data_IF_130900412705
#
_entry.id   IF_130900412705
#
_cell.length_a   1.000
_cell.length_b   1.000
_cell.length_c   1.000
_cell.angle_alpha   90.00
_cell.angle_beta   90.00
_cell.angle_gamma   90.00
#
_symmetry.space_group_name_H-M   'P 1'
#
loop_
_entity.id
_entity.type
_entity.pdbx_description
1 polymer ?
#
# COMPACT_ATOMS: atom_id res chain seq x y z
N UNK A 1 -18.36 -2.61 -4.88
CA UNK A 1 -17.33 -1.64 -4.99
C UNK A 1 -16.84 -1.84 -3.69
N UNK A 2 -15.48 -2.26 -3.33
CA UNK A 2 -14.25 -2.44 -2.24
C UNK A 2 -14.71 -0.53 -2.09
N UNK A 3 -14.73 -0.96 -0.28
CA UNK A 3 -14.88 0.44 0.00
C UNK A 3 -13.41 1.07 -0.04
N UNK A 4 -13.22 2.24 -0.12
CA UNK A 4 -12.00 3.33 -0.48
C UNK A 4 -10.93 2.84 1.15
N UNK A 5 -9.89 3.00 0.96
CA UNK A 5 -9.03 2.95 2.42
C UNK A 5 -9.42 4.45 2.39
N UNK A 6 -9.41 4.94 4.35
CA UNK A 6 -9.40 6.13 4.69
C UNK A 6 -7.83 6.53 5.45
N UNK A 7 -7.56 7.85 5.02
CA UNK A 7 -6.59 8.37 5.85
C UNK A 7 -6.48 8.49 7.15
N UNK A 8 -6.34 8.21 8.13
CA UNK A 8 -6.40 8.57 9.76
C UNK A 8 -5.85 9.35 10.23
N UNK A 9 -4.39 9.79 9.54
CA UNK A 9 -3.08 10.58 9.91
C UNK A 9 -2.35 10.24 8.93
N UNK A 10 -1.59 11.85 8.22
CA UNK A 10 -0.97 12.17 7.47
C UNK A 10 0.22 13.19 8.47
N UNK A 11 1.12 12.22 8.92
CA UNK A 11 2.15 13.04 9.71
C UNK A 11 2.85 13.96 9.11
N UNK A 12 2.75 14.78 7.49
CA UNK A 12 3.64 15.49 7.04
C UNK A 12 2.64 16.84 7.00
N UNK A 13 1.41 17.01 7.82
CA UNK A 13 0.65 17.99 7.83
C UNK A 13 0.16 18.55 9.30
N UNK A 14 0.37 19.36 9.54
CA UNK A 14 0.30 20.16 10.71
C UNK A 14 -1.44 20.14 10.86
N UNK A 15 -1.79 19.67 11.81
CA UNK A 15 -3.28 19.84 12.46
C UNK A 15 -3.79 21.13 12.85
N UNK A 16 -4.98 21.39 12.36
CA UNK A 16 -5.49 22.65 12.81
C UNK A 16 -5.51 22.78 14.47
N UNK A 17 -5.01 22.16 15.19
CA UNK A 17 -4.75 21.88 16.36
C UNK A 17 -3.24 22.59 16.46
N UNK A 18 -2.45 22.47 15.69
CA UNK A 18 -1.16 23.30 15.88
C UNK A 18 0.30 22.74 15.72
N UNK A 19 -0.21 21.34 15.68
CA UNK A 19 0.88 20.31 16.02
C UNK A 19 0.59 19.24 14.62
N UNK A 20 2.13 18.32 14.46
CA UNK A 20 2.07 17.31 13.86
C UNK A 20 2.10 16.05 14.63
N UNK A 21 1.28 15.09 13.72
CA UNK A 21 1.13 14.12 15.01
C UNK A 21 2.28 12.26 13.78
N UNK A 22 3.17 12.11 15.09
CA UNK A 22 4.14 11.30 14.49
C UNK A 22 3.64 9.67 14.58
N UNK A 23 3.77 9.00 13.36
CA UNK A 23 2.80 7.76 13.23
C UNK A 23 3.43 6.88 14.21
N UNK A 24 5.14 6.82 14.55
CA UNK A 24 5.85 5.96 14.80
C UNK A 24 5.56 5.98 16.72
N UNK A 25 5.10 7.34 16.79
CA UNK A 25 4.74 7.17 18.46
C UNK A 25 3.23 6.25 18.30
N UNK A 26 2.13 6.29 17.67
CA UNK A 26 1.25 5.75 17.75
C UNK A 26 0.98 4.57 18.94
N UNK A 27 0.64 4.28 20.16
CA UNK A 27 -0.06 2.69 20.42
C UNK A 27 -1.32 2.35 20.43
N UNK A 28 -1.73 1.45 19.79
CA UNK A 28 -2.62 1.04 18.74
C UNK A 28 -3.36 -0.52 19.57
N UNK A 29 -2.96 -0.71 20.17
CA UNK A 29 -3.36 -2.16 20.83
C UNK A 29 -4.61 -2.08 21.66
N UNK A 30 -4.88 -1.40 22.22
CA UNK A 30 -6.13 -0.55 22.73
C UNK A 30 -7.30 -0.67 21.67
N UNK A 31 -6.89 -0.10 20.69
CA UNK A 31 -7.92 0.25 19.65
C UNK A 31 -8.20 -0.69 19.06
N UNK A 32 -6.92 -1.79 18.18
CA UNK A 32 -7.17 -3.31 17.74
C UNK A 32 -7.76 -4.05 18.38
N UNK A 33 -8.04 -4.03 19.79
CA UNK A 33 -9.01 -4.80 20.95
C UNK A 33 -10.55 -4.43 20.58
N UNK A 34 -10.65 -3.61 19.94
CA UNK A 34 -11.99 -3.29 19.77
C UNK A 34 -12.15 -1.92 18.79
N UNK A 35 -11.76 -1.96 17.45
CA UNK A 35 -11.90 -1.02 16.51
C UNK A 35 -12.76 -0.48 16.22
N UNK A 36 -13.96 0.57 16.97
CA UNK A 36 -15.12 1.06 17.00
C UNK A 36 -15.14 1.99 15.57
N UNK A 37 -15.68 2.12 14.90
CA UNK A 37 -16.31 3.48 13.65
C UNK A 37 -17.07 3.77 14.50
N UNK A 38 -17.27 5.54 15.39
CA UNK A 38 -18.54 6.67 15.43
C UNK A 38 -18.36 7.42 14.33
N UNK A 39 -19.64 7.98 14.61
CA UNK A 39 -20.36 9.04 13.41
C UNK A 39 -19.45 10.40 14.54
N UNK A 40 -18.81 11.15 14.09
CA UNK A 40 -18.55 12.73 14.37
C UNK A 40 -18.05 12.79 16.14
N UNK A 41 -17.22 11.26 16.41
CA UNK A 41 -16.79 11.44 18.01
C UNK A 41 -18.16 10.99 18.66
N UNK A 42 -19.01 10.92 18.05
CA UNK A 42 -20.42 10.56 19.54
C UNK A 42 -20.11 9.35 19.69
N UNK A 43 -19.67 8.96 20.75
CA UNK A 43 -19.77 7.64 21.71
C UNK A 43 -21.07 6.77 21.80
N UNK A 44 -21.86 7.77 21.78
CA UNK A 44 -23.30 7.16 21.41
C UNK A 44 -23.81 6.23 20.01
N UNK A 45 -22.95 7.36 18.66
CA UNK A 45 -23.26 6.75 17.64
C UNK A 45 -21.95 6.20 16.81
N UNK A 46 -22.22 4.49 16.86
CA UNK A 46 -21.38 3.21 16.36
C UNK A 46 -21.97 3.36 15.18
N UNK A 47 -21.20 3.29 13.91
CA UNK A 47 -21.74 3.11 12.48
C UNK A 47 -20.87 2.04 12.07
N UNK A 48 -19.88 1.44 12.86
CA UNK A 48 -19.37 0.04 11.97
C UNK A 48 -17.76 0.28 12.93
N UNK A 49 -17.04 -0.81 12.44
CA UNK A 49 -15.74 -0.94 12.84
C UNK A 49 -14.82 -0.92 11.12
N UNK A 50 -13.31 -0.49 12.01
CA UNK A 50 -12.10 -0.24 11.07
C UNK A 50 -11.58 -1.24 10.85
N UNK A 51 -10.98 -2.26 9.57
CA UNK A 51 -9.64 -3.13 9.97
C UNK A 51 -8.53 -2.80 8.92
N UNK A 52 -7.91 -3.75 8.91
CA UNK A 52 -6.50 -3.14 7.93
C UNK A 52 -5.89 -1.93 8.49
N UNK A 53 -5.85 -1.83 9.68
CA UNK A 53 -5.01 -0.23 10.47
C UNK A 53 -4.01 -0.71 10.09
N UNK A 54 -2.94 0.15 9.02
CA UNK A 54 -1.19 0.21 8.94
C UNK A 54 -0.70 1.51 9.05
N UNK A 55 0.64 1.46 8.86
CA UNK A 55 1.34 2.97 8.45
C UNK A 55 1.59 2.11 6.85
N UNK A 56 1.52 3.32 6.30
CA UNK A 56 2.16 2.86 4.71
C UNK A 56 2.67 4.29 4.56
N UNK A 57 3.86 4.35 4.38
CA UNK A 57 4.97 5.58 4.71
C UNK A 57 4.52 6.58 5.51
N UNK A 58 4.04 7.50 5.44
CA UNK A 58 3.57 8.63 6.40
C UNK A 58 1.89 8.70 6.69
N UNK A 59 1.48 8.19 6.30
CA UNK A 59 0.18 7.59 5.97
C UNK A 59 -0.06 6.30 7.45
N UNK A 60 -0.88 7.09 7.88
CA UNK A 60 -1.94 5.92 9.06
C UNK A 60 -3.12 5.78 8.29
N UNK A 61 -3.55 4.70 7.60
CA UNK A 61 -4.54 4.08 7.00
C UNK A 61 -5.47 3.24 7.84
N UNK A 62 -6.88 2.70 7.04
CA UNK A 62 -7.82 2.23 7.88
C UNK A 62 -8.32 1.60 6.51
N UNK A 63 -9.23 0.62 6.34
CA UNK A 63 -10.31 0.19 5.61
C UNK A 63 -11.58 0.34 6.74
N UNK A 64 -13.37 1.18 6.07
CA UNK A 64 -14.23 1.07 7.70
C UNK A 64 -14.83 -0.01 6.44
N UNK A 65 -15.66 -0.87 8.11
CA UNK A 65 -16.63 -2.00 8.05
C UNK A 65 -17.51 -1.45 8.10
N UNK A 66 -19.01 -0.71 7.79
CA UNK A 66 -20.02 -0.02 8.19
C UNK A 66 -21.48 -1.42 8.89
N UNK A 67 -21.76 -1.10 9.90
CA UNK A 67 -22.87 -1.57 10.50
C UNK A 67 -24.42 -1.63 9.46
N UNK A 68 -24.29 -2.21 8.58
CA UNK A 68 -25.43 -2.00 7.18
C UNK A 68 -26.54 -2.53 7.82
N UNK A 69 -26.76 -3.38 9.54
CA UNK A 69 -27.80 -3.42 10.15
C UNK A 69 -28.43 -2.44 10.57
N UNK A 70 -27.71 -1.50 11.09
CA UNK A 70 -28.26 0.26 11.53
C UNK A 70 -28.85 0.85 10.39
N UNK A 71 -29.60 1.87 10.49
CA UNK A 71 -30.27 2.78 9.70
C UNK A 71 -29.11 4.12 9.58
N UNK A 72 -28.31 4.24 10.63
CA UNK A 72 -27.32 5.29 10.57
C UNK A 72 -25.20 4.91 9.70
N UNK A 73 -25.59 3.49 10.13
CA UNK A 73 -24.34 3.05 9.13
C UNK A 73 -24.53 2.47 7.59
N UNK A 74 -25.67 2.34 7.59
CA UNK A 74 -25.86 2.06 6.56
C UNK A 74 -26.39 3.59 5.62
N UNK A 75 -26.76 4.55 6.40
CA UNK A 75 -26.93 6.14 5.75
C UNK A 75 -25.08 6.54 5.30
N UNK A 76 -24.03 5.94 6.49
CA UNK A 76 -23.17 6.80 6.28
C UNK A 76 -22.19 5.74 5.33
N UNK A 77 -22.38 4.34 5.39
CA UNK A 77 -21.75 3.52 4.14
C UNK A 77 -22.47 3.96 2.85
N UNK A 78 -23.68 4.70 2.50
CA UNK A 78 -23.95 4.98 1.04
C UNK A 78 -23.45 6.44 1.10
N UNK A 79 -23.22 7.18 1.83
CA UNK A 79 -22.46 8.61 1.59
C UNK A 79 -20.79 8.31 1.36
N UNK A 80 -20.46 7.20 1.86
CA UNK A 80 -18.66 7.41 1.87
C UNK A 80 -18.63 6.68 0.16
N UNK A 81 -19.82 5.39 -0.54
CA UNK A 81 -19.81 5.33 -1.42
C UNK A 81 -19.80 5.66 -2.70
N UNK A 82 -20.77 6.45 -2.39
CA UNK A 82 -21.21 8.15 -3.29
C UNK A 82 -20.07 9.21 -3.02
N UNK A 83 -18.86 9.21 -2.56
CA UNK A 83 -18.00 9.99 -1.72
C UNK A 83 -18.35 11.21 -1.16
N UNK A 84 -19.76 11.59 -1.17
CA UNK A 84 -19.63 12.65 -0.01
C UNK A 84 -18.90 12.76 1.47
N UNK A 85 -18.82 11.64 1.63
CA UNK A 85 -18.22 11.47 2.88
C UNK A 85 -16.81 11.16 2.77
N UNK A 86 -15.64 11.45 2.97
CA UNK A 86 -14.43 11.23 2.91
C UNK A 86 -13.61 11.31 3.69
N UNK A 87 -14.31 11.68 4.92
CA UNK A 87 -13.20 11.96 5.95
C UNK A 87 -12.96 11.28 7.51
N UNK A 88 -12.09 10.58 7.79
CA UNK A 88 -11.74 10.04 9.17
C UNK A 88 -10.84 10.30 10.33
N UNK A 89 -11.17 10.15 11.24
CA UNK A 89 -10.92 11.27 12.66
C UNK A 89 -10.37 10.23 13.11
N UNK A 90 -9.26 10.29 14.29
CA UNK A 90 -8.77 9.52 15.21
C UNK A 90 -9.31 10.39 16.61
N UNK A 91 -9.52 9.55 17.13
CA UNK A 91 -9.93 9.92 19.11
C UNK A 91 -8.89 9.62 19.78
N UNK A 92 -7.80 9.95 20.66
CA UNK A 92 -6.14 9.79 21.06
C UNK A 92 -6.06 10.59 22.21
N UNK A 93 -5.07 9.85 23.29
CA UNK A 93 -4.79 10.57 24.52
C UNK A 93 -3.08 10.86 23.96
N UNK A 94 -2.37 12.23 24.14
CA UNK A 94 -1.25 12.79 24.03
C UNK A 94 -0.37 12.54 25.26
N UNK A 95 0.61 11.76 25.23
CA UNK A 95 1.30 11.04 25.89
C UNK A 95 3.17 11.89 26.57
N UNK A 96 3.15 12.61 25.02
CA UNK A 96 4.47 12.90 25.40
C UNK A 96 4.37 13.94 23.77
N UNK A 97 5.25 15.00 23.60
CA UNK A 97 4.95 16.03 22.97
C UNK A 97 6.27 17.19 22.50
N UNK A 98 6.93 17.39 22.15
CA UNK A 98 8.09 18.25 22.34
C UNK A 98 8.50 19.22 21.16
N UNK A 99 8.85 20.51 21.23
CA UNK A 99 9.12 21.68 19.85
C UNK A 99 10.06 20.66 19.34
N UNK A 100 10.33 20.81 17.93
CA UNK A 100 11.93 20.04 17.22
C UNK A 100 11.42 20.90 16.03
N UNK A 101 12.35 21.43 15.01
CA UNK A 101 13.22 22.17 13.94
C UNK A 101 12.74 20.83 12.59
N UNK A 102 11.41 21.57 12.03
CA UNK A 102 10.74 20.81 11.47
C UNK A 102 11.82 21.16 9.93
N UNK A 103 12.05 19.60 9.32
CA UNK A 103 13.20 19.57 8.45
C UNK A 103 12.95 20.32 7.10
N UNK A 104 11.67 20.23 6.72
CA UNK A 104 11.46 21.48 5.35
C UNK A 104 11.17 22.86 5.99
N UNK A 105 11.02 23.57 6.77
CA UNK A 105 10.68 24.41 6.83
C UNK A 105 12.24 25.01 7.77
N UNK A 106 12.50 24.71 8.53
CA UNK A 106 13.20 25.10 9.51
C UNK A 106 12.88 25.93 11.06
N UNK A 107 11.82 26.30 10.49
CA UNK A 107 10.51 26.66 11.76
C UNK A 107 10.64 25.19 12.81
N UNK A 108 10.61 25.89 14.68
CA UNK A 108 9.91 24.78 15.31
C UNK A 108 8.77 25.12 15.96
N UNK A 109 8.12 23.40 15.36
CA UNK A 109 6.94 23.09 15.33
C UNK A 109 6.86 22.37 16.57
N UNK A 110 5.26 21.85 17.10
CA UNK A 110 5.24 20.96 18.15
C UNK A 110 4.84 19.71 17.26
N UNK A 111 5.34 18.73 17.81
CA UNK A 111 5.69 17.39 17.61
C UNK A 111 4.70 16.55 18.64
N UNK A 112 3.72 15.77 18.21
CA UNK A 112 3.47 14.38 19.26
C UNK A 112 4.10 13.63 19.01
N UNK A 113 4.79 13.06 19.81
CA UNK A 113 6.07 11.91 19.67
C UNK A 113 5.51 10.95 20.01
N UNK A 114 4.71 10.47 21.64
CA UNK A 114 3.97 9.57 21.96
C UNK A 114 2.46 9.71 22.31
N UNK A 115 1.13 8.86 21.70
CA UNK A 115 -0.08 8.78 22.13
C UNK A 115 -0.45 7.21 22.27
N UNK A 116 -1.81 7.54 22.27
CA UNK A 116 -2.75 6.00 22.20
C UNK A 116 -3.73 6.36 21.77
N UNK A 117 -4.07 5.69 20.75
CA UNK A 117 -5.56 5.67 19.92
C UNK A 117 -6.69 5.12 20.92
N UNK A 118 -7.50 5.38 20.46
CA UNK A 118 -9.45 5.40 21.38
C UNK A 118 -10.01 5.17 20.46
N UNK A 119 -10.17 5.71 19.71
CA UNK A 119 -11.64 5.43 18.48
C UNK A 119 -10.61 6.12 17.23
N UNK A 120 -12.10 6.01 16.29
CA UNK A 120 -11.75 6.31 15.28
C UNK A 120 -13.48 6.72 14.33
N UNK A 121 -13.50 8.08 13.92
CA UNK A 121 -14.80 8.14 13.30
C UNK A 121 -14.72 8.39 12.08
N UNK A 122 -15.79 8.12 11.48
CA UNK A 122 -16.20 9.22 9.61
C UNK A 122 -16.35 10.80 10.54
N UNK A 123 -15.92 11.36 9.60
CA UNK A 123 -16.05 13.29 10.09
C UNK A 123 -16.58 13.79 8.32
N UNK A 124 -17.61 14.84 8.69
CA UNK A 124 -17.97 15.86 7.71
C UNK A 124 -16.67 16.90 7.93
N UNK A 125 -16.55 17.28 8.74
CA UNK A 125 -15.44 18.59 8.61
C UNK A 125 -13.94 17.72 9.69
N UNK A 126 -12.64 18.32 9.00
CA UNK A 126 -11.47 17.49 9.66
C UNK A 126 -10.40 18.44 9.89
N UNK A 127 -10.01 18.27 11.11
CA UNK A 127 -8.63 19.27 11.53
C UNK A 127 -7.22 18.71 10.82
N UNK A 128 -6.74 17.48 10.60
CA UNK A 128 -5.64 17.22 9.68
C UNK A 128 -6.12 17.19 7.97
N UNK A 129 -5.83 18.36 7.07
CA UNK A 129 -6.18 17.91 6.23
C UNK A 129 -5.73 16.91 5.01
N UNK A 130 -4.91 16.42 5.73
CA UNK A 130 -3.89 14.98 4.96
C UNK A 130 -4.74 13.71 5.05
N UNK A 131 -5.63 13.68 6.28
CA UNK A 131 -5.98 12.91 7.30
C UNK A 131 -7.09 13.57 8.09
N UNK A 132 -8.54 13.01 8.00
CA UNK A 132 -9.52 14.06 8.13
C UNK A 132 -10.05 14.08 9.74
N UNK A 133 -9.41 14.98 10.38
CA UNK A 133 -9.81 14.74 12.21
C UNK A 133 -9.14 14.76 12.57
N UNK A 134 -8.79 15.08 14.45
CA UNK A 134 -8.14 14.94 15.71
C UNK A 134 -9.30 15.24 16.73
N UNK A 135 -9.42 14.33 17.53
CA UNK A 135 -9.97 14.66 18.74
C UNK A 135 -9.09 14.15 19.59
N UNK A 136 -8.95 15.05 20.51
CA UNK A 136 -8.43 14.73 21.94
C UNK A 136 -8.59 14.82 23.05
N UNK A 137 -8.58 13.43 23.71
CA UNK A 137 -9.13 13.30 25.46
C UNK A 137 -7.86 12.95 26.54
N UNK A 138 -8.60 13.46 27.66
CA UNK A 138 -8.16 13.55 28.72
C UNK A 138 -8.51 12.83 30.38
N UNK A 139 -8.37 11.94 30.51
CA UNK A 139 -9.10 11.10 31.96
C UNK A 139 -10.05 10.40 31.17
N UNK A 140 -10.95 10.08 29.64
CA UNK A 140 -11.73 9.57 29.27
C UNK A 140 -12.88 10.73 28.86
N UNK A 141 -12.32 12.20 28.97
CA UNK A 141 -13.58 13.42 28.64
C UNK A 141 -12.58 13.98 27.26
N UNK A 142 -13.15 14.39 26.31
CA UNK A 142 -13.31 15.07 25.46
C UNK A 142 -12.27 16.66 25.87
N UNK A 143 -10.91 17.22 25.28
CA UNK A 143 -10.71 18.73 25.70
C UNK A 143 -11.72 19.59 24.82
N UNK A 144 -11.91 20.63 25.93
CA UNK A 144 -12.41 21.54 24.46
C UNK A 144 -11.46 22.71 23.83
N UNK A 145 -11.93 22.91 22.90
CA UNK A 145 -10.95 23.90 22.01
C UNK A 145 -10.17 24.98 22.50
N UNK A 146 -10.46 25.54 23.21
CA UNK A 146 -10.27 26.64 24.53
C UNK A 146 -9.13 26.30 25.56
N UNK A 147 -8.64 24.90 25.43
CA UNK A 147 -8.33 24.16 27.11
C UNK A 147 -7.28 23.62 26.17
N UNK A 148 -7.21 23.31 25.05
CA UNK A 148 -6.42 22.88 24.13
C UNK A 148 -4.76 23.04 24.35
N UNK A 149 -4.70 24.43 24.08
CA UNK A 149 -3.62 25.16 23.63
C UNK A 149 -2.38 25.05 25.45
N UNK A 150 -3.34 25.06 26.67
CA UNK A 150 -2.79 24.94 27.75
C UNK A 150 -2.03 23.55 28.25
N UNK A 151 -3.77 22.66 27.62
CA UNK A 151 -3.24 21.43 27.66
C UNK A 151 -2.09 21.16 26.97
N UNK A 152 -1.73 20.81 25.87
CA UNK A 152 -0.44 21.19 24.82
C UNK A 152 0.60 21.49 26.05
N UNK A 153 0.79 22.97 26.00
CA UNK A 153 1.84 23.08 27.12
C UNK A 153 2.39 22.39 28.38
N UNK A 154 1.15 21.51 28.82
CA UNK A 154 1.79 20.91 30.16
C UNK A 154 1.86 19.37 29.72
N UNK A 155 1.48 18.89 28.50
CA UNK A 155 2.08 17.87 27.79
C UNK A 155 3.70 17.95 27.81
N UNK A 156 3.84 19.26 26.84
CA UNK A 156 5.44 19.27 26.63
C UNK A 156 6.10 19.60 27.74
N UNK A 157 5.41 20.58 28.92
CA UNK A 157 6.43 20.65 30.25
C UNK A 157 6.58 19.33 31.24
N UNK A 158 5.68 18.60 30.82
CA UNK A 158 5.54 17.25 31.54
C UNK A 158 7.04 16.24 31.08
N UNK A 159 6.66 16.26 29.85
CA UNK A 159 7.63 15.79 28.84
C UNK A 159 9.53 15.98 29.14
N UNK A 160 9.47 17.37 29.01
CA UNK A 160 10.61 17.89 29.36
C UNK A 160 10.99 17.46 30.87
N UNK A 161 10.25 17.26 31.66
CA UNK A 161 10.38 17.20 33.17
C UNK A 161 10.53 15.77 33.91
N UNK A 162 9.97 14.74 32.65
CA UNK A 162 10.77 13.24 32.59
C UNK A 162 11.77 13.35 32.01
N UNK A 163 12.43 13.93 30.59
CA UNK A 163 13.66 13.60 30.40
C UNK A 163 14.64 14.48 31.64
N UNK A 164 14.02 15.67 32.27
CA UNK A 164 14.72 16.12 33.26
C UNK A 164 14.61 15.38 34.53
N UNK A 165 14.08 14.69 35.49
CA UNK A 165 13.52 14.13 36.69
C UNK A 165 15.15 14.30 36.82
N UNK A 166 15.92 14.54 38.35
CA UNK A 166 16.49 13.57 39.23
C UNK A 166 16.24 12.12 39.57
N UNK A 167 16.68 11.38 39.89
CA UNK A 167 15.69 10.33 40.39
C UNK A 167 16.20 10.52 41.48
N UNK A 168 15.06 11.39 42.46
CA UNK A 168 14.95 11.50 43.93
C UNK A 168 14.53 10.51 44.83
N UNK A 169 14.74 9.41 45.39
CA UNK A 169 14.67 8.52 46.38
C UNK A 169 15.79 8.88 47.36
N UNK A 170 15.60 9.58 48.18
CA UNK A 170 16.06 9.69 49.73
C UNK A 170 17.58 10.33 49.93
N UNK A 171 17.73 11.49 50.11
CA UNK A 171 18.82 11.88 51.50
C UNK A 171 19.92 12.25 50.89
N UNK A 172 20.68 13.08 51.09
CA UNK A 172 22.29 13.44 51.02
C UNK A 172 22.82 13.81 50.13
N UNK A 173 23.44 15.20 50.33
CA UNK A 173 24.22 15.73 49.20
C UNK A 173 25.12 15.06 48.34
N UNK A 174 25.18 14.67 46.81
CA UNK A 174 26.12 14.82 45.73
C UNK A 174 25.53 15.19 44.70
N UNK A 175 25.78 15.81 43.55
CA UNK A 175 25.52 15.92 42.12
C UNK A 175 25.66 14.58 41.78
N UNK A 176 24.46 14.10 41.92
CA UNK A 176 24.41 12.54 40.84
C UNK A 176 24.58 12.97 39.53
N UNK A 177 25.54 12.48 38.68
CA UNK A 177 26.20 12.26 37.38
C UNK A 177 25.22 11.56 36.62
N UNK A 178 24.26 11.78 35.92
CA UNK A 178 23.39 11.12 35.03
C UNK A 178 24.34 9.84 34.43
N UNK A 179 24.39 8.75 34.81
CA UNK A 179 24.84 7.82 34.03
C UNK A 179 24.52 7.34 32.78
N UNK A 180 24.24 7.22 31.43
CA UNK A 180 23.52 6.10 31.22
C UNK A 180 23.49 4.79 31.57
N UNK A 181 22.34 3.91 30.87
CA UNK A 181 22.07 2.47 31.23
C UNK A 181 23.00 1.90 30.29
N UNK A 182 23.39 0.51 31.27
CA UNK A 182 24.23 -0.36 30.23
C UNK A 182 24.06 -0.77 28.69
N UNK A 183 22.68 -0.44 28.52
CA UNK A 183 21.58 -0.94 27.56
C UNK A 183 21.78 0.20 26.43
N UNK A 184 21.72 1.50 26.90
CA UNK A 184 21.76 2.40 25.88
C UNK A 184 23.23 3.61 25.76
N UNK A 185 24.16 2.64 26.88
CA UNK A 185 25.44 2.31 26.45
C UNK A 185 25.91 2.01 25.10
N UNK A 186 25.35 0.67 25.45
CA UNK A 186 25.92 -0.64 24.22
C UNK A 186 24.59 0.31 22.83
N UNK A 187 23.72 0.46 22.63
CA UNK A 187 23.01 0.96 21.19
C UNK A 187 24.14 2.11 20.83
N UNK A 188 24.62 3.36 21.67
CA UNK A 188 25.20 3.85 21.79
C UNK A 188 26.68 3.89 20.87
N UNK A 189 27.16 2.46 21.13
CA UNK A 189 28.66 1.93 20.89
C UNK A 189 29.48 2.22 21.84
N UNK A 190 28.71 2.95 23.27
CA UNK A 190 29.97 3.12 24.56
C UNK A 190 30.01 1.92 25.39
N UNK A 191 31.30 2.32 25.96
CA UNK A 191 31.17 1.24 27.41
C UNK A 191 31.81 1.96 28.30
N UNK A 192 31.77 1.34 29.34
CA UNK A 192 32.33 2.30 30.59
C UNK A 192 31.75 2.84 31.32
N UNK A 193 32.13 4.70 31.48
CA UNK A 193 31.82 5.89 32.41
C UNK A 193 31.88 6.60 31.15
N UNK A 194 31.46 6.95 29.95
CA UNK A 194 31.81 7.72 28.80
C UNK A 194 31.54 9.35 29.20
N UNK A 195 31.95 10.37 29.11
CA UNK A 195 32.38 11.88 29.19
C UNK A 195 30.75 12.21 28.08
N UNK A 196 30.53 13.71 28.78
CA UNK A 196 29.58 14.42 28.44
C UNK A 196 29.60 14.22 26.70
N UNK A 197 30.90 14.37 26.36
CA UNK A 197 31.27 14.68 24.52
C UNK A 197 30.97 13.51 24.23
N UNK A 198 31.61 12.66 24.66
CA UNK A 198 31.49 10.98 23.71
C UNK A 198 29.75 10.83 23.55
N UNK A 199 29.42 10.64 24.30
CA UNK A 199 27.48 10.55 24.58
C UNK A 199 26.70 11.64 23.31
N UNK A 200 27.52 13.10 23.35
CA UNK A 200 27.31 13.90 22.04
C UNK A 200 27.43 13.27 20.94
N UNK A 201 28.29 13.35 20.92
CA UNK A 201 28.89 12.39 19.39
C UNK A 201 28.61 11.36 19.40
N UNK A 202 28.39 10.51 20.61
CA UNK A 202 27.97 9.24 19.52
C UNK A 202 26.48 9.60 19.43
N UNK A 203 25.59 10.52 19.75
CA UNK A 203 23.92 11.12 19.25
C UNK A 203 24.08 11.51 18.57
N UNK A 204 24.64 12.61 17.90
CA UNK A 204 25.29 13.46 16.75
C UNK A 204 25.14 12.13 15.52
N UNK A 205 26.18 11.37 16.19
CA UNK A 205 26.58 10.24 15.08
C UNK A 205 25.21 9.47 14.57
N UNK A 206 24.57 8.91 15.46
CA UNK A 206 22.87 8.25 15.66
C UNK A 206 22.25 8.63 15.23
N UNK A 207 22.12 10.21 14.70
CA UNK A 207 21.25 10.76 14.34
C UNK A 207 21.67 11.14 12.90
N UNK A 208 22.89 10.95 12.65
CA UNK A 208 23.63 11.11 10.83
C UNK A 208 23.21 9.74 10.50
N UNK A 209 23.51 8.76 11.04
CA UNK A 209 23.43 7.08 10.52
C UNK A 209 22.11 7.20 10.25
N UNK A 210 20.70 7.39 10.91
CA UNK A 210 19.71 7.07 10.92
C UNK A 210 18.74 8.30 9.75
N UNK A 211 19.70 9.46 9.34
CA UNK A 211 19.30 10.60 8.22
C UNK A 211 19.83 9.42 6.72
N UNK A 212 20.81 8.90 7.06
CA UNK A 212 21.74 7.84 5.89
C UNK A 212 20.43 7.07 5.51
N UNK A 213 20.39 6.27 6.51
CA UNK A 213 19.40 4.73 6.79
C UNK A 213 18.16 5.28 5.87
N UNK A 214 17.05 6.79 6.37
CA UNK A 214 16.18 6.92 5.97
C UNK A 214 16.38 7.87 4.43
N UNK A 215 17.04 8.22 3.95
CA UNK A 215 17.56 8.55 2.84
C UNK A 215 17.92 7.32 2.30
N UNK A 216 18.25 6.15 2.31
CA UNK A 216 18.65 5.01 1.94
C UNK A 216 17.35 4.55 1.42
N UNK A 217 16.68 4.16 2.68
CA UNK A 217 15.55 3.65 2.34
C UNK A 217 14.13 4.39 1.09
N UNK A 218 14.38 5.13 1.16
CA UNK A 218 13.70 6.09 0.51
C UNK A 218 14.12 6.40 -0.91
N UNK A 219 15.46 5.90 -1.07
CA UNK A 219 16.04 5.93 -2.42
C UNK A 219 15.07 4.37 -2.82
N UNK A 220 15.70 3.42 -2.36
CA UNK A 220 15.45 1.94 -2.33
C UNK A 220 13.77 1.57 -2.42
N UNK A 221 12.76 2.28 -1.89
CA UNK A 221 11.54 2.49 -2.41
C UNK A 221 11.14 3.15 -3.60
N UNK A 222 11.46 4.24 -3.92
CA UNK A 222 11.72 4.73 -5.43
C UNK A 222 12.12 3.86 -6.08
N UNK A 223 13.40 3.20 -6.08
CA UNK A 223 13.68 2.46 -7.57
C UNK A 223 12.98 1.32 -7.18
N UNK A 224 12.63 0.69 -6.32
CA UNK A 224 11.61 -0.62 -6.38
C UNK A 224 10.23 -0.55 -7.23
N UNK A 225 9.95 1.28 -6.76
CA UNK A 225 8.85 1.26 -7.26
C UNK A 225 9.11 1.29 -8.94
N UNK A 226 9.76 2.34 -9.35
CA UNK A 226 9.98 2.46 -10.66
C UNK A 226 10.51 1.06 -11.65
N UNK A 227 11.20 0.04 -10.98
CA UNK A 227 11.66 -1.46 -11.18
C UNK A 227 10.14 -2.05 -11.73
N UNK A 228 9.52 -1.82 -10.69
CA UNK A 228 7.50 -2.63 -11.08
C UNK A 228 6.98 -1.86 -11.55
N UNK A 229 6.90 -0.64 -11.92
CA UNK A 229 6.39 0.40 -13.09
C UNK A 229 7.05 -0.03 -14.49
N UNK A 230 8.12 -0.05 -14.69
CA UNK A 230 8.77 -0.73 -15.66
C UNK A 230 8.46 -2.28 -15.94
N UNK A 231 8.66 -2.79 -15.22
CA UNK A 231 7.93 -4.68 -15.32
C UNK A 231 6.72 -4.90 -15.80
N UNK A 232 5.75 -3.63 -15.10
CA UNK A 232 4.35 -3.75 -15.35
C UNK A 232 4.61 -3.49 -17.06
N UNK A 233 5.22 -2.40 -17.48
CA UNK A 233 4.87 -2.01 -18.63
C UNK A 233 5.54 -2.85 -20.20
N UNK A 234 6.47 -3.21 -19.60
CA UNK A 234 7.02 -4.34 -20.48
C UNK A 234 6.55 -5.49 -20.40
N UNK A 235 6.26 -6.14 -19.54
CA UNK A 235 4.92 -7.31 -19.92
C UNK A 235 3.64 -6.83 -20.33
N UNK A 236 3.05 -5.47 -20.08
CA UNK A 236 2.32 -5.26 -21.18
C UNK A 236 2.03 -5.19 -22.41
N UNK A 237 2.88 -4.29 -22.77
CA UNK A 237 4.05 -3.77 -24.09
C UNK A 237 3.94 -5.55 -24.73
N UNK A 238 4.74 -6.30 -24.45
CA UNK A 238 4.42 -7.94 -24.27
C UNK A 238 3.00 -8.51 -25.01
N UNK A 239 2.50 -8.17 -24.09
CA UNK A 239 1.08 -8.99 -24.31
C UNK A 239 0.77 -8.38 -25.72
N UNK A 240 0.41 -6.90 -25.69
CA UNK A 240 -0.49 -6.49 -26.70
C UNK A 240 0.46 -7.08 -28.29
N UNK A 241 2.28 -6.96 -28.12
CA UNK A 241 2.58 -7.04 -29.07
C UNK A 241 2.73 -9.03 -30.31
N UNK A 242 1.93 -9.74 -28.95
CA UNK A 242 1.86 -10.78 -28.56
C UNK A 242 0.20 -11.81 -29.38
N UNK A 243 -0.34 -10.26 -29.57
CA UNK A 243 -1.79 -9.95 -29.37
C UNK A 243 -2.92 -10.73 -28.71
N UNK A 244 -2.21 -11.18 -27.61
CA UNK A 244 -3.03 -11.99 -26.21
C UNK A 244 -3.63 -11.11 -25.70
N UNK A 245 -3.53 -9.90 -25.64
CA UNK A 245 -4.84 -8.50 -25.19
C UNK A 245 -4.56 -7.50 -26.64
N UNK A 246 -5.79 -6.64 -26.34
CA UNK A 246 -5.63 -5.44 -27.68
C UNK A 246 -5.49 -4.21 -27.19
N UNK A 247 -4.91 -3.26 -27.87
CA UNK A 247 -4.81 -2.12 -27.72
C UNK A 247 -5.69 -1.06 -26.71
N UNK A 248 -6.55 -1.62 -26.82
CA UNK A 248 -8.04 -1.02 -25.75
C UNK A 248 -8.15 -1.54 -24.49
N UNK A 249 -7.53 -2.66 -24.45
CA UNK A 249 -7.23 -3.71 -23.62
C UNK A 249 -6.04 -3.12 -22.39
N UNK A 250 -5.12 -2.70 -22.82
CA UNK A 250 -4.11 -2.13 -22.06
C UNK A 250 -4.38 -1.16 -20.94
N UNK A 251 -4.95 -0.77 -20.64
CA UNK A 251 -5.52 0.38 -19.78
C UNK A 251 -6.40 -0.12 -18.80
N UNK A 252 -6.91 -1.75 -18.92
CA UNK A 252 -8.01 -2.11 -18.05
C UNK A 252 -6.58 -3.14 -17.21
N UNK A 253 -6.12 -4.11 -18.15
CA UNK A 253 -4.56 -4.79 -17.48
C UNK A 253 -3.89 -3.46 -16.50
N UNK A 254 -3.13 -2.26 -17.18
CA UNK A 254 -2.82 -1.67 -16.35
C UNK A 254 -2.91 -1.47 -14.99
N UNK A 255 -4.63 -1.23 -14.49
CA UNK A 255 -4.72 -1.23 -13.55
C UNK A 255 -5.09 -2.26 -12.65
N UNK A 256 -4.98 -3.51 -13.16
CA UNK A 256 -4.73 -4.92 -12.37
C UNK A 256 -3.49 -5.24 -12.14
N UNK A 257 -2.96 -4.91 -12.92
CA UNK A 257 -1.29 -5.08 -12.70
C UNK A 257 -0.88 -4.26 -11.28
N UNK A 258 -1.17 -3.22 -11.27
CA UNK A 258 -1.38 -2.17 -10.21
C UNK A 258 -2.13 -2.71 -9.02
N UNK A 259 -2.70 -3.28 -8.78
CA UNK A 259 -3.30 -3.89 -7.69
C UNK A 259 -2.91 -5.11 -7.17
N UNK A 260 -2.35 -6.10 -8.67
CA UNK A 260 -1.99 -7.51 -8.07
C UNK A 260 -0.64 -7.94 -9.64
N UNK A 261 0.52 -7.61 -9.37
CA UNK A 261 1.20 -7.79 -10.64
C UNK A 261 1.41 -9.60 -10.86
N UNK A 262 1.16 -10.33 -9.99
CA UNK A 262 1.60 -11.85 -10.39
C UNK A 262 0.21 -12.47 -11.00
N UNK A 263 -0.94 -11.62 -10.36
CA UNK A 263 -2.39 -12.58 -10.90
C UNK A 263 -2.50 -12.04 -12.11
N UNK A 264 -1.78 -10.81 -12.20
CA UNK A 264 -2.59 -10.39 -13.96
C UNK A 264 -1.56 -10.82 -14.64
N UNK A 265 0.16 -11.20 -14.36
CA UNK A 265 0.89 -11.53 -14.72
C UNK A 265 0.61 -12.98 -15.33
N UNK A 266 0.12 -14.21 -14.48
CA UNK A 266 -0.50 -15.77 -14.73
C UNK A 266 -1.67 -15.23 -15.79
N UNK A 267 -2.86 -14.48 -15.59
CA UNK A 267 -4.17 -13.98 -16.07
C UNK A 267 -3.83 -13.64 -17.79
N UNK A 268 -2.47 -12.84 -17.63
CA UNK A 268 -2.54 -12.68 -19.11
C UNK A 268 -1.64 -13.86 -20.06
N UNK A 269 -0.66 -14.40 -19.03
CA UNK A 269 0.13 -15.70 -19.93
C UNK A 269 -0.64 -17.05 -20.03
N UNK A 270 -1.89 -16.96 -19.05
CA UNK A 270 -2.82 -18.02 -19.69
C UNK A 270 -4.21 -17.48 -20.89
N UNK A 271 -3.93 -16.41 -21.47
CA UNK A 271 -4.50 -15.96 -22.96
C UNK A 271 -3.71 -16.52 -24.14
N UNK A 272 -4.63 -16.99 -24.74
CA UNK A 272 -3.91 -17.27 -26.26
C UNK A 272 -3.01 -16.54 -27.09
N UNK A 273 -1.92 -16.79 -27.38
CA UNK A 273 -1.54 -15.60 -28.49
C UNK A 273 -2.69 -15.55 -29.69
N UNK A 274 -2.36 -14.78 -30.18
CA UNK A 274 -3.25 -14.33 -31.71
C UNK A 274 -2.69 -15.14 -32.83
N UNK A 275 -3.17 -16.12 -33.27
CA UNK A 275 -2.77 -16.95 -34.67
C UNK A 275 -2.80 -16.14 -35.68
N UNK A 276 -1.78 -15.87 -36.20
CA UNK A 276 -1.58 -15.11 -37.70
C UNK A 276 -2.81 -15.87 -38.94
N UNK A 277 -3.36 -15.27 -39.47
CA UNK A 277 -3.82 -15.93 -40.73
C UNK A 277 -3.35 -17.06 -41.29
N UNK A 278 -1.77 -16.62 -41.60
CA UNK A 278 -1.00 -17.04 -42.75
C UNK A 278 -0.67 -18.62 -41.49
N UNK A 279 -0.35 -18.74 -40.11
CA UNK A 279 -0.11 -20.14 -39.34
C UNK A 279 -1.70 -20.63 -39.40
N UNK A 280 -2.86 -20.24 -40.08
CA UNK A 280 -4.09 -20.67 -39.70
C UNK A 280 -4.12 -21.29 -40.96
N UNK A 281 -3.99 -20.78 -42.27
CA UNK A 281 -3.50 -21.25 -43.31
C UNK A 281 -2.47 -22.59 -43.47
N UNK A 282 -1.62 -22.56 -43.22
CA UNK A 282 -1.19 -23.54 -42.75
C UNK A 282 -0.80 -24.27 -42.09
N UNK A 283 -1.59 -24.48 -40.52
CA UNK A 283 -2.64 -25.63 -40.08
C UNK A 283 -3.58 -26.24 -41.19
N UNK A 284 -4.19 -25.74 -41.73
CA UNK A 284 -5.47 -26.04 -42.97
C UNK A 284 -4.76 -26.62 -44.05
N UNK A 285 -3.49 -26.32 -44.05
CA UNK A 285 -2.53 -26.99 -45.15
C UNK A 285 -1.85 -28.70 -44.66
N UNK A 286 -2.12 -29.13 -43.05
CA UNK A 286 -1.60 -30.30 -43.44
C UNK A 286 -2.34 -31.45 -42.79
N UNK A 287 -3.48 -31.20 -43.48
CA UNK A 287 -4.18 -32.53 -43.67
C UNK A 287 -4.68 -32.72 -45.09
N UNK A 288 -3.79 -33.01 -46.14
CA UNK A 288 -4.31 -33.43 -47.40
C UNK A 288 -4.01 -35.06 -46.98
N UNK A 289 -3.75 -35.80 -46.23
CA UNK A 289 -4.25 -37.08 -46.00
C UNK A 289 -5.52 -37.07 -46.94
N UNK A 290 -5.41 -38.25 -47.86
CA UNK A 290 -6.68 -38.92 -48.58
C UNK A 290 -7.23 -39.24 -48.03
N UNK A 291 -8.87 -38.15 -47.49
CA UNK A 291 -9.72 -38.99 -47.03
C UNK A 291 -10.03 -40.49 -47.19
N UNK A 292 -10.49 -41.94 -46.13
CA UNK A 292 -10.30 -42.75 -46.57
C UNK A 292 -10.92 -43.68 -47.40
N UNK A 293 -11.55 -42.89 -48.25
CA UNK A 293 -12.53 -43.25 -49.25
C UNK A 293 -12.29 -42.99 -50.72
N UNK A 294 -10.99 -42.18 -50.32
CA UNK A 294 -9.99 -42.00 -51.96
C UNK A 294 -8.89 -42.90 -51.52
N UNK A 295 -8.68 -43.36 -50.72
CA UNK A 295 -7.36 -44.73 -50.89
C UNK A 295 -7.32 -45.01 -51.92
N UNK A 296 -8.60 -45.81 -51.72
CA UNK A 296 -8.39 -46.47 -52.90
C UNK A 296 -9.00 -46.49 -54.24
N UNK A 297 -8.74 -44.94 -54.91
CA UNK A 297 -8.97 -44.75 -56.02
C UNK A 297 -7.53 -45.08 -56.71
N UNK A 298 -7.85 -45.07 -58.21
CA UNK A 298 -6.95 -45.30 -59.04
C UNK A 298 -6.76 -44.06 -60.07
N UNK A 299 -6.07 -43.80 -60.83
CA UNK A 299 -5.94 -42.85 -61.55
C UNK A 299 -7.38 -42.19 -62.24
N UNK A 300 -7.47 -43.04 -62.84
CA UNK A 300 -8.68 -42.64 -63.67
C UNK A 300 -9.66 -42.36 -62.85
N UNK A 301 -10.19 -42.78 -61.22
CA UNK A 301 -11.39 -42.47 -60.63
C UNK A 301 -10.80 -41.02 -60.48
N UNK A 302 -9.90 -40.68 -60.02
CA UNK A 302 -9.19 -39.43 -59.59
C UNK A 302 -9.64 -38.13 -60.86
N UNK A 303 -9.18 -38.75 -62.07
CA UNK A 303 -9.76 -37.77 -63.28
C UNK A 303 -10.45 -37.04 -63.52
N UNK A 304 -11.76 -38.40 -63.29
CA UNK A 304 -13.29 -38.26 -63.04
C UNK A 304 -14.25 -37.59 -62.11
N UNK A 305 -13.61 -37.70 -60.75
CA UNK A 305 -14.59 -37.55 -59.75
C UNK A 305 -13.96 -36.28 -59.14
N UNK A 306 -12.54 -36.28 -58.84
CA UNK A 306 -11.55 -34.83 -58.24
C UNK A 306 -10.20 -34.31 -58.86
N UNK A 307 -10.33 -33.77 -60.32
CA UNK A 307 -9.15 -33.22 -60.93
C UNK A 307 -8.56 -32.22 -60.14
N UNK A 308 -9.53 -31.58 -59.77
CA UNK A 308 -8.67 -30.42 -58.90
C UNK A 308 -7.90 -30.88 -57.42
N UNK A 309 -8.14 -32.04 -57.04
CA UNK A 309 -7.16 -32.47 -55.81
C UNK A 309 -6.05 -32.90 -56.33
N UNK A 310 -6.55 -33.60 -57.52
CA UNK A 310 -5.31 -34.75 -57.96
C UNK A 310 -4.20 -34.00 -58.30
N UNK A 311 -4.94 -32.56 -59.20
CA UNK A 311 -3.56 -31.88 -59.35
C UNK A 311 -2.87 -30.82 -57.71
N UNK A 312 -3.95 -30.71 -57.00
CA UNK A 312 -3.10 -30.01 -55.58
C UNK A 312 -2.18 -31.48 -54.64
N UNK A 313 -2.54 -32.76 -55.17
CA UNK A 313 -1.48 -33.41 -54.42
C UNK A 313 -0.29 -33.41 -55.85
N UNK A 314 -0.52 -33.11 -56.79
CA UNK A 314 0.95 -33.45 -57.61
C UNK A 314 2.20 -32.20 -57.38
N UNK A 315 1.23 -30.88 -56.85
CA UNK A 315 2.11 -29.77 -56.43
C UNK A 315 2.20 -29.74 -55.06
N UNK A 316 1.85 -30.43 -53.93
CA UNK A 316 1.76 -30.34 -52.44
C UNK A 316 2.57 -31.69 -51.90
N UNK A 317 2.24 -33.25 -52.89
CA UNK A 317 2.50 -34.29 -52.25
C UNK A 317 2.82 -35.29 -53.09
N UNK A 318 4.11 -34.91 -53.81
CA UNK A 318 4.88 -35.54 -55.13
C UNK A 318 4.68 -37.10 -55.09
N UNK A 319 5.15 -37.70 -53.45
CA UNK A 319 4.94 -39.14 -53.24
C UNK A 319 3.52 -39.84 -53.67
N UNK A 320 2.81 -39.53 -53.11
CA UNK A 320 1.63 -39.92 -53.07
C UNK A 320 1.43 -39.57 -54.34
N UNK A 321 1.44 -38.69 -55.47
CA UNK A 321 0.86 -38.99 -56.69
C UNK A 321 1.63 -39.93 -57.69
N UNK A 322 2.83 -40.08 -57.30
CA UNK A 322 3.61 -41.22 -58.01
C UNK A 322 2.69 -42.49 -57.30
N UNK A 323 2.24 -43.17 -56.10
CA UNK A 323 1.78 -44.05 -55.91
C UNK A 323 0.43 -44.06 -56.73
N UNK A 324 -0.36 -42.81 -56.76
CA UNK A 324 -1.67 -43.22 -57.44
C UNK A 324 -1.24 -43.59 -59.12
N UNK A 325 -0.31 -43.17 -59.38
CA UNK A 325 -0.16 -43.26 -61.05
C UNK A 325 0.67 -45.35 -61.30
N UNK A 326 1.01 -45.96 -60.37
CA UNK A 326 1.36 -46.71 -59.78
C UNK A 326 0.23 -47.91 -60.03
N UNK A 327 -1.28 -47.36 -59.31
CA UNK A 327 -2.50 -47.87 -58.98
C UNK A 327 -3.09 -47.45 -61.01
N UNK A 328 -2.67 -48.05 -62.10
CA UNK A 328 -3.65 -48.18 -63.00
C UNK A 328 -4.45 -48.70 -63.05
#
# INVERSE_FOLDING_TARGET
MPLPKFILNDERVKTSHGFYLLNAGGRFDRFLANPVMLDNHDMTRLVGKWENLSVEGDLLVATPIFDDGTELGNERKGQVERGFLRGASIGLYIQAAEYRTHPTTGEEELFVTEWEMLEASVTSLPSNSGALTLRIYDAGQPIAEEQLSAYLEKVVKLTLKTNNMPNTTGGGGNSAVLTLSAPALGALGLSGTPDSDSISAAIVELSARYKQEKELREKLEAEARTAREKACRDMLSLAVREGRITADQQPIYEKLAAADYEATKTAIEALPVRASLAAQIKSSAHGATIPSERMSWNLHTWMKNDMAGLRRLKAEEPEIYAEILKKV
#
